data_IF_311352356434
#
_entry.id   IF_311352356434
#
_cell.length_a   1.000
_cell.length_b   1.000
_cell.length_c   1.000
_cell.angle_alpha   90.00
_cell.angle_beta   90.00
_cell.angle_gamma   90.00
#
_symmetry.space_group_name_H-M   'P 1'
#
loop_
_entity.id
_entity.type
_entity.pdbx_description
1 polymer ?
#
# COMPACT_ATOMS: atom_id res chain seq x y z
N UNK A 1 -29.49 -26.95 0.89
CA UNK A 1 -29.58 -27.98 1.79
C UNK A 1 -29.43 -29.03 0.78
N UNK A 2 -27.97 -29.31 0.24
CA UNK A 2 -27.07 -30.50 -0.33
C UNK A 2 -26.60 -31.55 0.55
N UNK A 3 -27.05 -32.55 0.13
CA UNK A 3 -26.14 -33.73 1.34
C UNK A 3 -24.89 -34.04 0.87
N UNK A 4 -24.27 -33.82 2.05
CA UNK A 4 -22.64 -34.48 1.64
C UNK A 4 -22.43 -35.71 1.91
N UNK A 5 -21.90 -36.31 0.89
CA UNK A 5 -21.48 -37.45 1.03
C UNK A 5 -19.98 -37.90 1.79
N UNK A 6 -19.67 -39.01 3.25
CA UNK A 6 -18.64 -38.72 3.35
C UNK A 6 -17.63 -39.88 3.21
N UNK A 7 -16.62 -39.21 4.07
CA UNK A 7 -15.06 -39.55 3.74
C UNK A 7 -14.65 -41.51 3.81
N UNK A 8 -13.42 -41.87 2.78
CA UNK A 8 -12.61 -43.18 3.39
C UNK A 8 -11.78 -42.95 3.84
N UNK A 9 -11.24 -43.14 5.29
CA UNK A 9 -10.19 -43.24 5.96
C UNK A 9 -9.39 -44.58 5.16
N UNK A 10 -7.78 -44.75 5.22
CA UNK A 10 -7.00 -45.61 5.72
C UNK A 10 -5.87 -45.05 5.61
N UNK A 11 -4.97 -44.80 6.69
CA UNK A 11 -3.99 -45.43 7.04
C UNK A 11 -3.41 -46.64 7.77
N UNK A 12 -2.71 -47.56 8.57
CA UNK A 12 -1.26 -46.57 8.44
C UNK A 12 -0.32 -48.09 7.78
N UNK A 13 0.88 -48.37 8.56
CA UNK A 13 1.87 -47.59 9.55
C UNK A 13 3.46 -47.59 8.68
N UNK A 14 4.98 -46.98 9.01
CA UNK A 14 5.70 -47.08 10.19
C UNK A 14 6.97 -48.09 9.85
N UNK A 15 8.21 -47.30 10.16
CA UNK A 15 9.10 -48.23 10.59
C UNK A 15 10.46 -48.96 10.04
N UNK A 16 11.82 -48.42 10.04
CA UNK A 16 12.68 -49.25 9.43
C UNK A 16 14.06 -48.10 9.16
N UNK A 17 14.63 -48.03 10.60
CA UNK A 17 15.99 -48.12 10.31
C UNK A 17 16.71 -48.85 12.12
N UNK A 18 18.27 -48.88 12.01
CA UNK A 18 19.56 -48.92 11.36
C UNK A 18 20.19 -49.64 11.49
N UNK A 19 21.22 -49.65 10.64
CA UNK A 19 22.52 -50.74 11.01
C UNK A 19 23.39 -50.54 9.77
N UNK A 20 25.29 -50.23 9.95
CA UNK A 20 25.88 -50.31 10.63
C UNK A 20 27.34 -51.19 10.02
N UNK A 21 28.79 -50.78 10.07
CA UNK A 21 29.50 -51.17 10.26
C UNK A 21 30.73 -50.45 9.68
N UNK A 22 31.95 -50.99 11.07
CA UNK A 22 33.43 -50.09 10.51
C UNK A 22 33.88 -50.40 9.10
N UNK A 23 35.04 -49.91 9.23
CA UNK A 23 35.96 -50.38 9.22
C UNK A 23 37.20 -49.26 8.96
N UNK A 24 38.45 -49.94 9.30
CA UNK A 24 39.95 -48.89 9.98
C UNK A 24 40.82 -49.35 8.68
N UNK A 25 41.73 -48.63 8.92
CA UNK A 25 43.23 -47.84 8.29
C UNK A 25 43.49 -46.82 7.05
N UNK A 26 43.98 -46.33 7.56
CA UNK A 26 44.49 -45.51 6.47
C UNK A 26 45.03 -43.64 7.24
N UNK A 27 46.45 -43.87 8.18
CA UNK A 27 46.98 -42.72 8.55
C UNK A 27 47.64 -42.79 7.09
N UNK A 28 47.33 -41.42 6.13
CA UNK A 28 47.85 -40.61 5.35
C UNK A 28 47.93 -38.94 6.14
N UNK A 29 48.89 -38.49 6.15
CA UNK A 29 49.16 -36.99 6.47
C UNK A 29 48.67 -36.03 5.71
N UNK A 30 47.44 -35.35 6.35
CA UNK A 30 47.42 -33.99 5.80
C UNK A 30 48.23 -33.00 5.17
N UNK A 31 48.10 -32.37 4.50
CA UNK A 31 48.84 -30.63 4.60
C UNK A 31 48.43 -30.03 5.57
N UNK A 32 49.10 -29.18 6.17
CA UNK A 32 48.49 -28.25 7.33
C UNK A 32 47.79 -27.12 6.06
N UNK A 33 46.71 -27.42 6.64
CA UNK A 33 45.18 -26.20 5.97
C UNK A 33 45.85 -25.30 7.35
N UNK A 34 46.28 -24.34 6.72
CA UNK A 34 46.09 -22.81 7.20
C UNK A 34 45.22 -22.28 7.73
N UNK A 35 44.24 -22.54 9.04
CA UNK A 35 42.85 -22.51 9.15
C UNK A 35 43.22 -20.65 9.63
N UNK A 36 42.56 -20.29 8.30
CA UNK A 36 41.95 -19.12 8.03
C UNK A 36 40.78 -18.57 8.93
N UNK A 37 40.61 -18.05 10.16
CA UNK A 37 39.52 -17.48 10.77
C UNK A 37 38.27 -16.85 9.68
N UNK A 38 38.05 -18.20 9.41
CA UNK A 38 36.60 -16.88 8.83
C UNK A 38 35.76 -16.07 9.82
N UNK A 39 35.61 -14.92 9.56
CA UNK A 39 34.96 -13.96 9.98
C UNK A 39 33.95 -14.46 10.93
N UNK A 40 33.56 -14.91 12.43
CA UNK A 40 32.46 -15.08 12.87
C UNK A 40 31.24 -14.13 12.67
N UNK A 41 30.63 -14.73 11.78
CA UNK A 41 29.10 -13.98 11.53
C UNK A 41 28.54 -13.80 12.79
N UNK A 42 28.76 -12.43 13.05
CA UNK A 42 27.58 -11.82 14.49
C UNK A 42 26.27 -12.29 14.05
N UNK A 43 25.17 -13.35 14.82
CA UNK A 43 23.91 -13.14 15.16
C UNK A 43 23.43 -11.97 14.17
N UNK A 44 22.93 -11.96 13.39
CA UNK A 44 22.03 -10.87 12.96
C UNK A 44 20.98 -10.77 13.88
N UNK A 45 20.78 -9.66 14.68
CA UNK A 45 20.34 -8.94 15.85
C UNK A 45 18.75 -8.99 15.42
N UNK A 46 18.02 -9.73 15.97
CA UNK A 46 16.50 -8.89 15.71
C UNK A 46 16.18 -8.01 15.83
N UNK A 47 15.49 -7.39 14.40
CA UNK A 47 15.24 -5.84 14.68
C UNK A 47 13.67 -5.59 15.96
N UNK A 48 14.52 -4.37 16.83
CA UNK A 48 14.06 -3.94 17.65
C UNK A 48 12.75 -3.57 17.87
N UNK A 49 11.49 -3.72 18.61
CA UNK A 49 10.45 -3.60 18.66
C UNK A 49 9.98 -1.87 18.68
N UNK A 50 10.12 -1.39 17.52
CA UNK A 50 10.41 0.35 17.71
C UNK A 50 11.23 0.90 16.60
N UNK A 51 12.07 0.26 15.94
CA UNK A 51 13.20 0.74 15.04
C UNK A 51 11.79 1.17 13.62
N UNK A 52 11.31 1.48 13.71
CA UNK A 52 9.96 1.96 12.50
C UNK A 52 11.07 3.37 11.88
N UNK A 53 12.18 2.85 10.51
CA UNK A 53 11.44 3.29 9.15
C UNK A 53 10.11 2.93 8.62
N UNK A 54 9.34 3.96 8.60
CA UNK A 54 7.90 3.41 8.72
C UNK A 54 7.60 2.27 7.42
N UNK A 55 6.49 1.62 7.82
CA UNK A 55 6.11 0.57 6.72
C UNK A 55 5.83 1.72 5.46
N UNK A 56 6.63 1.14 4.22
CA UNK A 56 6.57 2.28 3.40
C UNK A 56 4.64 2.09 2.73
N UNK A 57 4.11 1.37 2.98
CA UNK A 57 2.67 1.01 2.94
C UNK A 57 2.07 2.27 4.00
N UNK A 58 2.47 2.46 5.07
CA UNK A 58 2.09 3.67 6.00
C UNK A 58 2.45 5.17 5.29
N UNK A 59 3.78 5.09 4.81
CA UNK A 59 3.95 6.21 4.41
C UNK A 59 3.34 6.67 3.00
N UNK A 60 2.86 5.51 2.09
CA UNK A 60 2.17 6.61 1.06
C UNK A 60 0.75 6.83 1.55
N UNK A 61 0.16 5.71 2.65
CA UNK A 61 -1.22 6.62 2.91
C UNK A 61 -1.28 7.71 3.63
N UNK A 62 0.13 8.26 4.45
CA UNK A 62 0.02 9.84 4.77
C UNK A 62 0.23 10.66 4.02
N UNK A 63 1.05 10.45 2.76
CA UNK A 63 1.02 11.20 1.91
C UNK A 63 -0.06 11.33 1.19
N UNK A 64 -0.89 10.17 0.57
CA UNK A 64 -2.44 10.71 0.13
C UNK A 64 -2.92 11.60 1.21
N UNK A 65 -3.13 11.37 2.43
CA UNK A 65 -3.94 11.99 3.42
C UNK A 65 -3.38 13.29 3.27
N UNK A 66 -2.04 13.77 3.36
CA UNK A 66 -1.79 14.99 3.47
C UNK A 66 -1.87 15.95 2.25
N UNK A 67 -2.07 15.13 0.89
CA UNK A 67 -2.27 15.65 -0.48
C UNK A 67 -3.60 16.31 -0.10
N UNK A 68 -4.45 15.13 -0.25
CA UNK A 68 -6.20 15.44 -0.07
C UNK A 68 -6.44 16.83 1.14
N UNK A 69 -5.66 16.72 2.51
CA UNK A 69 -6.60 17.34 2.99
C UNK A 69 -5.75 19.45 2.42
N UNK A 70 -4.51 19.28 1.69
CA UNK A 70 -3.74 20.46 1.12
C UNK A 70 -5.07 20.75 -0.23
N UNK A 71 -5.63 20.15 -0.60
CA UNK A 71 -6.77 20.33 -1.61
C UNK A 71 -7.90 20.62 -0.79
N UNK A 72 -8.47 20.06 -0.07
CA UNK A 72 -10.19 20.57 0.78
C UNK A 72 -9.35 22.22 1.57
N UNK A 73 -8.21 21.89 1.29
CA UNK A 73 -7.98 23.10 2.66
C UNK A 73 -7.90 24.73 1.05
N UNK A 74 -7.35 24.37 0.12
CA UNK A 74 -7.01 25.35 -1.08
C UNK A 74 -8.47 25.54 -1.51
N UNK A 75 -9.39 24.54 -1.24
CA UNK A 75 -11.19 25.05 -1.70
C UNK A 75 -12.14 25.51 -0.43
N UNK A 76 -11.30 25.55 0.95
CA UNK A 76 -11.94 26.08 1.88
C UNK A 76 -12.82 25.36 2.75
N UNK A 77 -12.75 23.98 2.36
CA UNK A 77 -13.45 22.96 3.04
C UNK A 77 -12.76 21.93 4.06
N UNK A 78 -11.81 22.40 4.51
CA UNK A 78 -11.49 21.47 5.36
C UNK A 78 -11.88 21.58 6.85
N UNK A 79 -13.32 21.24 7.18
CA UNK A 79 -13.73 21.01 7.82
C UNK A 79 -14.01 19.58 8.63
N UNK A 80 -14.04 19.69 10.53
CA UNK A 80 -13.80 18.40 10.56
C UNK A 80 -14.78 16.97 10.10
N UNK A 81 -16.00 17.18 10.24
CA UNK A 81 -16.55 15.91 9.53
C UNK A 81 -16.51 15.94 7.63
N UNK A 82 -15.73 16.71 7.10
CA UNK A 82 -15.41 16.33 5.91
C UNK A 82 -13.70 15.79 5.89
N UNK A 83 -12.50 16.16 7.02
CA UNK A 83 -11.79 15.28 7.37
C UNK A 83 -11.99 14.17 7.75
N UNK A 84 -13.14 13.89 8.36
CA UNK A 84 -13.37 12.36 8.91
C UNK A 84 -13.52 11.57 7.49
N UNK A 85 -14.30 11.85 6.52
CA UNK A 85 -14.44 11.10 5.01
C UNK A 85 -12.86 11.07 4.60
N UNK A 86 -12.08 11.79 4.64
CA UNK A 86 -10.71 11.57 4.40
C UNK A 86 -10.16 10.42 5.30
N UNK A 87 -10.26 10.37 6.55
CA UNK A 87 -10.10 9.06 7.35
C UNK A 87 -10.72 7.90 6.94
N UNK A 88 -12.26 7.69 6.82
CA UNK A 88 -12.65 6.66 6.29
C UNK A 88 -12.16 6.59 5.10
N UNK A 89 -11.68 7.47 3.86
CA UNK A 89 -11.11 6.57 2.80
C UNK A 89 -9.60 6.11 2.89
N UNK A 90 -8.91 6.80 3.65
CA UNK A 90 -7.46 6.27 4.06
C UNK A 90 -7.73 5.06 4.93
N UNK A 91 -8.51 4.64 5.85
CA UNK A 91 -8.85 3.75 6.44
C UNK A 91 -8.99 2.48 5.48
N UNK A 92 -10.27 2.45 4.36
CA UNK A 92 -10.68 1.77 3.72
C UNK A 92 -9.29 1.43 2.81
N UNK A 93 -8.39 2.13 1.73
CA UNK A 93 -7.37 2.00 1.16
C UNK A 93 -6.06 1.08 2.05
N UNK A 94 -5.78 1.38 3.58
CA UNK A 94 -5.08 0.29 4.14
C UNK A 94 -5.20 -0.95 3.80
N UNK A 95 -6.69 -1.14 4.28
CA UNK A 95 -7.21 -2.22 4.11
C UNK A 95 -7.26 -3.33 2.76
N UNK A 96 -7.19 -2.35 1.69
CA UNK A 96 -6.99 -2.57 0.28
C UNK A 96 -5.67 -2.90 0.17
N UNK A 97 -4.68 -2.08 -0.17
CA UNK A 97 -3.31 -2.41 0.18
C UNK A 97 -2.74 -3.44 0.66
N UNK A 98 -3.37 -3.59 2.05
CA UNK A 98 -2.87 -4.25 2.34
C UNK A 98 -2.95 -5.88 1.96
N UNK A 99 -3.81 -5.86 1.32
CA UNK A 99 -4.16 -7.42 0.33
C UNK A 99 -3.45 -6.88 -1.19
N UNK A 100 -2.84 -5.82 -1.66
CA UNK A 100 -2.37 -5.69 -2.85
C UNK A 100 -1.11 -4.60 -2.49
N UNK A 101 0.10 -4.89 -2.09
CA UNK A 101 1.36 -3.71 -1.73
C UNK A 101 1.45 -3.09 -2.69
N UNK A 102 1.66 -3.47 -4.41
CA UNK A 102 1.92 -2.77 -5.46
C UNK A 102 0.55 -1.44 -5.80
N UNK A 103 -0.33 -1.92 -5.57
CA UNK A 103 -1.36 -0.31 -5.21
C UNK A 103 -0.69 0.72 -4.52
N UNK A 104 0.16 0.56 -3.49
CA UNK A 104 0.36 2.04 -2.71
C UNK A 104 1.13 2.72 -3.94
N UNK A 105 1.16 2.71 -5.42
CA UNK A 105 1.44 3.79 -5.95
C UNK A 105 0.44 4.32 -6.46
N UNK A 106 -0.94 3.73 -6.26
CA UNK A 106 -2.31 4.42 -6.94
C UNK A 106 -2.87 5.03 -5.74
N UNK A 107 -2.69 5.09 -4.15
CA UNK A 107 -3.83 5.55 -3.15
C UNK A 107 -3.60 6.73 -3.12
N UNK A 108 -2.85 7.99 -3.94
CA UNK A 108 -3.05 9.11 -4.02
C UNK A 108 -4.81 9.51 -5.04
N UNK A 109 -4.64 8.87 -6.19
CA UNK A 109 -5.61 9.28 -6.81
C UNK A 109 -7.12 8.56 -6.07
N UNK A 110 -6.62 7.50 -6.01
CA UNK A 110 -8.08 6.49 -5.15
C UNK A 110 -7.93 7.26 -3.58
N UNK A 111 -7.66 7.85 -3.34
CA UNK A 111 -8.52 8.65 -1.91
C UNK A 111 -8.63 9.59 -2.09
N UNK A 112 -8.59 10.50 -3.97
CA UNK A 112 -8.61 11.60 -4.15
C UNK A 112 -10.18 11.46 -4.55
N UNK A 113 -10.36 10.24 -5.38
CA UNK A 113 -11.98 9.76 -5.54
C UNK A 113 -12.71 9.31 -4.65
N UNK A 114 -12.57 8.43 -3.92
CA UNK A 114 -13.28 7.84 -2.33
C UNK A 114 -13.80 9.44 -2.24
N UNK A 115 -12.99 10.02 -1.78
CA UNK A 115 -13.09 11.85 -1.00
C UNK A 115 -14.31 12.52 -1.81
N UNK A 116 -13.79 12.69 -3.01
CA UNK A 116 -15.16 13.16 -4.16
C UNK A 116 -16.03 12.30 -3.63
N UNK A 117 -16.34 11.35 -4.13
CA UNK A 117 -17.68 9.81 -3.52
C UNK A 117 -18.51 10.54 -2.76
N UNK A 118 -17.65 10.77 -1.57
CA UNK A 118 -18.20 11.15 -0.32
C UNK A 118 -18.84 12.31 -0.19
N UNK A 119 -18.17 13.20 -0.41
CA UNK A 119 -18.48 14.52 -0.44
C UNK A 119 -19.64 14.68 -1.73
N UNK A 120 -19.97 14.36 -2.64
CA UNK A 120 -20.72 13.93 -3.89
C UNK A 120 -21.88 13.98 -3.23
N UNK A 121 -22.20 12.63 -2.09
CA UNK A 121 -23.07 12.16 -1.51
C UNK A 121 -23.84 13.11 -0.34
N UNK A 122 -23.05 13.38 -0.15
CA UNK A 122 -23.19 14.50 1.27
C UNK A 122 -23.19 15.81 1.32
N UNK A 123 -22.51 16.65 0.51
CA UNK A 123 -22.24 18.53 0.56
C UNK A 123 -22.35 18.36 -1.19
N UNK A 124 -21.70 17.96 -2.17
CA UNK A 124 -21.67 18.37 -3.18
C UNK A 124 -20.47 18.27 -4.17
N UNK A 125 -20.57 18.71 -5.06
CA UNK A 125 -19.69 18.52 -5.70
C UNK A 125 -17.88 19.44 -5.65
N UNK A 126 -17.02 18.59 -5.62
CA UNK A 126 -15.95 18.97 -5.24
C UNK A 126 -14.51 18.24 -5.78
N UNK A 127 -12.92 19.11 -6.01
CA UNK A 127 -13.15 20.00 -6.24
C UNK A 127 -14.27 20.50 -7.33
N UNK A 128 -14.46 22.06 -6.98
CA UNK A 128 -15.23 22.89 -8.43
C UNK A 128 -14.41 23.38 -9.23
N UNK A 129 -14.22 22.67 -10.43
CA UNK A 129 -13.73 23.01 -11.82
C UNK A 129 -13.45 24.97 -11.84
N UNK A 130 -12.25 25.34 -11.51
CA UNK A 130 -12.10 27.17 -11.46
C UNK A 130 -11.95 27.47 -13.32
N UNK A 131 -11.50 26.17 -14.26
CA UNK A 131 -11.31 26.78 -15.68
C UNK A 131 -12.73 27.13 -16.21
N UNK A 132 -13.86 26.76 -16.05
CA UNK A 132 -15.18 27.37 -16.04
C UNK A 132 -16.17 27.76 -15.65
N UNK A 133 -15.57 28.90 -15.22
CA UNK A 133 -16.26 30.10 -14.35
C UNK A 133 -16.90 30.49 -15.26
N UNK A 134 -18.21 30.63 -15.18
CA UNK A 134 -19.39 31.21 -15.80
C UNK A 134 -20.55 30.50 -16.62
N UNK A 135 -19.76 28.97 -16.48
CA UNK A 135 -20.72 27.91 -17.32
C UNK A 135 -21.67 26.84 -15.76
N UNK A 136 -22.38 26.55 -16.34
CA UNK A 136 -22.63 25.09 -15.11
C UNK A 136 -21.11 24.66 -14.03
N UNK A 137 -21.78 24.72 -12.57
CA UNK A 137 -20.67 24.03 -12.20
C UNK A 137 -20.03 22.85 -12.24
N UNK A 138 -19.27 21.81 -12.20
CA UNK A 138 -18.63 20.65 -12.01
C UNK A 138 -17.75 20.27 -11.55
N UNK A 139 -17.40 18.73 -10.70
CA UNK A 139 -16.60 19.01 -10.29
C UNK A 139 -15.32 18.33 -11.48
N UNK A 140 -14.00 18.42 -10.87
CA UNK A 140 -12.77 18.36 -11.59
C UNK A 140 -12.97 16.53 -11.54
N UNK A 141 -12.13 15.96 -12.52
CA UNK A 141 -12.55 14.69 -12.36
C UNK A 141 -10.82 14.21 -12.13
N UNK A 142 -10.57 13.09 -11.36
CA UNK A 142 -9.31 12.59 -11.38
C UNK A 142 -8.61 11.64 -12.37
N UNK A 143 -7.35 11.96 -13.12
CA UNK A 143 -6.80 11.26 -14.53
C UNK A 143 -5.11 10.98 -13.69
N UNK A 144 -4.77 9.76 -14.26
CA UNK A 144 -5.53 8.73 -14.87
C UNK A 144 -6.33 8.10 -13.79
N UNK A 145 -7.26 7.89 -13.92
CA UNK A 145 -8.61 6.82 -12.80
C UNK A 145 -8.09 5.87 -12.39
N UNK A 146 -7.41 5.48 -12.69
CA UNK A 146 -5.95 4.27 -11.87
C UNK A 146 -4.95 4.21 -12.86
N UNK A 147 -4.06 4.92 -11.71
CA UNK A 147 -2.39 5.20 -12.05
C UNK A 147 -2.07 5.89 -11.63
N UNK A 148 -0.42 6.34 -11.28
CA UNK A 148 0.55 7.00 -10.89
C UNK A 148 0.25 8.63 -10.77
N UNK A 149 0.93 9.15 -10.64
CA UNK A 149 0.97 10.77 -10.76
C UNK A 149 -0.43 11.54 -10.85
N UNK A 150 -1.82 11.09 -10.23
CA UNK A 150 -2.60 12.02 -10.14
C UNK A 150 -2.90 13.06 -10.32
N UNK A 151 -3.44 13.88 -11.31
CA UNK A 151 -3.51 15.45 -11.50
C UNK A 151 -5.47 15.72 -11.46
N UNK A 152 -5.85 16.65 -11.41
CA UNK A 152 -7.33 16.96 -11.36
C UNK A 152 -7.83 17.69 -12.50
N UNK A 153 -8.39 17.36 -13.38
CA UNK A 153 -8.54 17.39 -15.04
C UNK A 153 -10.18 17.93 -15.12
N UNK A 154 -10.46 19.45 -15.74
CA UNK A 154 -11.53 20.04 -15.90
C UNK A 154 -12.12 18.51 -17.66
N UNK A 155 -13.27 17.75 -17.13
CA UNK A 155 -13.16 16.85 -17.99
C UNK A 155 -13.52 17.70 -19.73
N UNK A 156 -14.80 19.56 -19.06
CA UNK A 156 -15.32 19.60 -20.28
C UNK A 156 -14.58 20.26 -21.68
N UNK A 157 -13.11 20.57 -21.09
CA UNK A 157 -12.42 21.24 -21.78
C UNK A 157 -10.92 20.03 -22.03
N UNK A 158 -11.09 19.31 -21.29
CA UNK A 158 -9.62 18.00 -21.17
C UNK A 158 -8.61 18.86 -20.78
N UNK A 159 -8.26 20.16 -20.00
CA UNK A 159 -7.76 20.75 -19.45
C UNK A 159 -7.34 20.44 -18.07
N UNK A 160 -5.62 20.01 -17.83
CA UNK A 160 -4.68 19.75 -16.29
C UNK A 160 -5.16 20.81 -15.44
N UNK A 161 -5.62 20.55 -14.36
CA UNK A 161 -5.83 21.92 -13.65
C UNK A 161 -4.37 22.13 -12.64
N UNK A 162 -4.59 21.01 -11.90
CA UNK A 162 -3.32 20.82 -10.61
C UNK A 162 -3.19 18.99 -10.61
N UNK A 163 -1.73 18.95 -10.06
CA UNK A 163 -1.39 17.71 -9.33
C UNK A 163 -2.16 17.75 -8.39
N UNK A 164 -2.98 16.06 -7.42
CA UNK A 164 -3.63 16.14 -6.52
C UNK A 164 -2.66 16.76 -5.46
N UNK A 165 -2.76 17.66 -4.30
CA UNK A 165 -2.12 18.04 -3.21
C UNK A 165 -2.37 19.14 -3.98
N UNK A 166 -1.71 20.19 -5.13
CA UNK A 166 -1.70 20.88 -5.42
C UNK A 166 -2.36 22.39 -5.95
N UNK A 167 -4.03 21.90 -5.25
CA UNK A 167 -5.12 22.94 -5.99
C UNK A 167 -4.36 24.84 -5.47
N UNK A 168 -3.93 24.86 -4.54
CA UNK A 168 -3.56 25.74 -3.53
C UNK A 168 -2.24 26.67 -4.15
N UNK A 169 -1.55 25.76 -4.77
CA UNK A 169 -0.49 25.85 -5.29
C UNK A 169 -0.72 27.30 -6.80
N UNK A 170 -0.15 28.32 -6.53
CA UNK A 170 -0.58 29.22 -7.77
C UNK A 170 0.18 29.00 -8.87
N UNK A 171 -0.56 28.60 -9.82
CA UNK A 171 0.28 28.32 -10.99
C UNK A 171 1.17 29.89 -11.16
#
# INVERSE_FOLDING_TARGET
MEPKEPASDSGPPEEGAPGGASHDAGREREPREEHRDAPREEPREAPRPGDRRQDPLERSLHAARALILADLEASDVAHADIVSLVEEAVSHRRWWVGEWPEGAAFVDGLVAQDVQDALLERYGRWPVCPVCVGSDPHALDVEPELGEEPHWVCAATSTVVARVGSLGSKL
#
